data_IF_269769213416
#
_entry.id   IF_269769213416
#
_cell.length_a   1.000
_cell.length_b   1.000
_cell.length_c   1.000
_cell.angle_alpha   90.00
_cell.angle_beta   90.00
_cell.angle_gamma   90.00
#
_symmetry.space_group_name_H-M   'P 1'
#
loop_
_entity.id
_entity.type
_entity.pdbx_description
1 polymer ?
#
# COMPACT_ATOMS: atom_id res chain seq x y z
N UNK A 1 13.44 -3.13 -9.48
CA UNK A 1 12.66 -2.04 -9.98
C UNK A 1 12.93 -0.79 -9.37
N UNK A 2 12.93 0.67 -9.73
CA UNK A 2 12.53 1.56 -8.61
C UNK A 2 11.32 1.59 -8.81
N UNK A 3 10.30 1.87 -7.83
CA UNK A 3 9.08 2.06 -7.53
C UNK A 3 8.60 3.49 -8.09
N UNK A 4 9.35 4.47 -7.67
CA UNK A 4 8.97 6.19 -7.98
C UNK A 4 9.22 6.10 -9.57
N UNK A 5 10.32 5.77 -10.45
CA UNK A 5 10.62 6.02 -11.46
C UNK A 5 9.63 5.39 -12.68
N UNK A 6 9.37 4.51 -11.74
CA UNK A 6 8.01 3.10 -12.76
C UNK A 6 6.60 3.98 -12.74
N UNK A 7 6.43 4.66 -11.28
CA UNK A 7 4.84 5.03 -11.57
C UNK A 7 4.99 6.75 -11.75
N UNK A 8 6.09 7.68 -12.15
CA UNK A 8 6.69 8.59 -13.17
C UNK A 8 6.74 8.79 -13.75
N UNK A 9 7.50 7.46 -14.65
CA UNK A 9 7.19 7.07 -15.73
C UNK A 9 5.90 6.51 -16.77
N UNK A 10 4.97 6.39 -15.82
CA UNK A 10 4.25 5.64 -16.20
C UNK A 10 2.88 7.13 -16.38
N UNK A 11 3.14 8.02 -15.37
CA UNK A 11 2.24 9.44 -15.45
C UNK A 11 2.58 9.77 -16.51
N UNK A 12 4.14 9.96 -16.89
CA UNK A 12 4.88 10.77 -17.82
C UNK A 12 4.27 10.44 -19.02
N UNK A 13 4.05 9.18 -19.42
CA UNK A 13 3.73 8.90 -20.79
C UNK A 13 2.41 8.83 -20.73
N UNK A 14 1.09 9.01 -20.24
CA UNK A 14 0.07 9.33 -19.92
C UNK A 14 -0.16 10.71 -20.32
N UNK A 15 0.40 11.98 -19.86
CA UNK A 15 0.68 12.73 -20.00
C UNK A 15 1.10 13.60 -21.27
N UNK A 16 1.90 13.16 -21.91
CA UNK A 16 3.09 12.79 -22.96
C UNK A 16 2.74 12.57 -24.49
N UNK A 17 1.61 11.46 -24.28
CA UNK A 17 0.94 10.74 -25.32
C UNK A 17 -0.39 11.79 -26.22
N UNK A 18 -0.05 11.61 -26.84
CA UNK A 18 -0.64 12.37 -28.03
C UNK A 18 -2.58 12.20 -27.99
N UNK A 19 -3.12 11.16 -27.66
CA UNK A 19 -4.33 10.37 -27.62
C UNK A 19 -4.93 10.51 -26.13
N UNK A 20 -3.93 10.34 -25.00
CA UNK A 20 -4.31 10.41 -23.64
C UNK A 20 -4.03 11.63 -23.29
N UNK A 21 -3.22 12.49 -23.26
CA UNK A 21 -2.83 13.55 -22.94
C UNK A 21 -3.82 14.54 -22.77
N UNK A 22 -4.56 14.33 -24.13
CA UNK A 22 -6.11 15.40 -23.79
C UNK A 22 -7.07 14.97 -23.26
N UNK A 23 -7.20 13.55 -22.76
CA UNK A 23 -8.44 13.33 -21.86
C UNK A 23 -7.17 13.30 -20.51
N UNK A 24 -6.41 12.76 -19.97
CA UNK A 24 -5.63 12.74 -18.85
C UNK A 24 -5.62 13.57 -18.17
N UNK A 25 -6.34 14.11 -16.89
CA UNK A 25 -5.98 15.15 -16.04
C UNK A 25 -5.32 15.06 -14.59
N UNK A 26 -3.93 15.70 -14.52
CA UNK A 26 -3.07 15.11 -13.21
C UNK A 26 -3.49 16.23 -12.46
N UNK A 27 -4.34 16.36 -10.93
CA UNK A 27 -4.18 17.17 -9.82
C UNK A 27 -3.46 16.80 -9.14
N UNK A 28 -2.08 17.71 -8.67
CA UNK A 28 -1.52 17.74 -7.86
C UNK A 28 -1.73 18.27 -6.27
N UNK A 29 -1.33 18.35 -5.09
CA UNK A 29 -1.68 18.99 -4.31
C UNK A 29 -3.28 19.55 -4.19
N UNK A 30 -4.38 18.72 -4.74
CA UNK A 30 -5.35 18.88 -4.22
C UNK A 30 -6.50 17.85 -3.58
N UNK A 31 -6.40 18.13 -2.27
CA UNK A 31 -6.59 17.00 -1.22
C UNK A 31 -8.32 16.63 -1.24
N UNK A 32 -9.18 15.35 -1.41
CA UNK A 32 -10.28 15.38 -1.88
C UNK A 32 -10.86 15.15 -0.61
N UNK A 33 -11.68 16.12 0.37
CA UNK A 33 -12.26 16.54 1.40
C UNK A 33 -13.23 15.54 1.44
N UNK A 34 -14.42 15.33 0.78
CA UNK A 34 -15.99 14.78 0.79
C UNK A 34 -15.84 13.96 -0.37
N UNK A 35 -17.06 12.49 -0.49
CA UNK A 35 -17.65 12.29 -1.99
C UNK A 35 -19.26 12.47 -1.17
N UNK A 36 -19.81 13.26 -2.11
CA UNK A 36 -21.47 13.54 -2.36
C UNK A 36 -21.93 12.76 -3.51
N UNK A 37 -23.32 12.56 -3.49
CA UNK A 37 -24.39 12.27 -4.17
C UNK A 37 -24.73 13.45 -5.18
N UNK A 38 -24.57 13.18 -6.71
CA UNK A 38 -25.00 14.93 -7.42
C UNK A 38 -26.78 14.15 -6.49
N UNK A 39 -27.51 15.82 -7.32
CA UNK A 39 -28.67 15.74 -7.02
C UNK A 39 -29.59 15.48 -7.74
N UNK A 40 -29.38 15.04 -8.85
CA UNK A 40 -29.96 13.75 -9.58
C UNK A 40 -30.18 12.13 -8.96
N UNK A 41 -28.68 11.74 -7.86
CA UNK A 41 -28.04 10.91 -7.65
C UNK A 41 -27.93 9.84 -8.38
N UNK A 42 -28.13 10.08 -9.55
CA UNK A 42 -26.85 9.35 -10.59
C UNK A 42 -25.75 9.12 -10.68
N UNK A 43 -24.38 10.55 -10.06
CA UNK A 43 -23.42 10.40 -10.10
C UNK A 43 -22.58 10.66 -8.73
N UNK A 44 -21.77 10.85 -8.40
CA UNK A 44 -20.52 11.92 -7.78
C UNK A 44 -19.90 13.13 -7.64
N UNK A 45 -20.42 13.37 -6.63
CA UNK A 45 -19.51 15.03 -6.59
C UNK A 45 -17.82 14.74 -5.61
N UNK A 46 -16.95 14.66 -6.30
CA UNK A 46 -15.91 14.72 -5.73
C UNK A 46 -15.13 16.09 -4.89
N UNK A 47 -15.16 16.51 -3.75
CA UNK A 47 -15.13 17.72 -2.98
C UNK A 47 -13.82 17.92 -2.76
N UNK A 48 -13.35 18.99 -3.32
CA UNK A 48 -11.80 19.58 -2.90
C UNK A 48 -11.79 21.00 -2.31
N UNK A 49 -10.49 21.01 -2.47
CA UNK A 49 -10.57 22.89 -1.76
C UNK A 49 -9.99 23.82 -2.98
N UNK A 50 -10.20 23.07 -3.74
CA UNK A 50 -10.19 23.99 -5.29
C UNK A 50 -11.68 23.91 -6.11
N UNK A 51 -12.31 23.31 -5.24
CA UNK A 51 -13.87 23.06 -6.34
C UNK A 51 -14.17 21.62 -6.51
N UNK A 52 -14.94 21.23 -6.71
CA UNK A 52 -15.94 20.38 -6.91
C UNK A 52 -15.84 19.24 -8.24
N UNK A 53 -15.86 18.03 -8.64
CA UNK A 53 -16.03 17.44 -10.26
C UNK A 53 -16.92 16.33 -10.05
N UNK A 54 -17.78 16.41 -10.66
CA UNK A 54 -19.14 15.27 -10.96
C UNK A 54 -18.60 14.59 -11.89
N UNK A 55 -18.67 13.51 -11.36
CA UNK A 55 -18.28 11.99 -12.68
C UNK A 55 -19.59 11.17 -11.81
N UNK A 56 -20.44 9.87 -13.00
CA UNK A 56 -20.66 8.81 -12.75
C UNK A 56 -20.16 8.26 -12.26
N UNK A 57 -18.63 7.64 -12.27
CA UNK A 57 -17.51 6.62 -11.85
C UNK A 57 -16.64 7.66 -10.53
N UNK A 58 -16.37 7.03 -10.25
CA UNK A 58 -14.91 7.33 -8.43
C UNK A 58 -14.11 5.87 -8.18
N UNK A 59 -13.19 5.50 -8.37
CA UNK A 59 -12.12 4.99 -7.87
C UNK A 59 -11.79 5.51 -6.43
N UNK A 60 -11.52 4.48 -5.38
CA UNK A 60 -10.57 5.40 -4.43
C UNK A 60 -9.50 4.31 -4.45
N UNK A 61 -8.23 5.01 -4.94
CA UNK A 61 -7.13 4.60 -4.17
C UNK A 61 -6.27 4.83 -3.31
N UNK A 62 -6.97 5.46 -2.67
CA UNK A 62 -6.17 6.19 -1.33
C UNK A 62 -5.81 5.15 -0.78
N UNK A 63 -5.74 3.87 -0.11
CA UNK A 63 -5.47 3.01 0.74
C UNK A 63 -5.94 2.97 2.23
N UNK A 64 -4.59 3.89 3.26
CA UNK A 64 -4.50 3.58 4.48
C UNK A 64 -5.66 5.08 4.61
N UNK A 65 -5.64 5.74 3.73
CA UNK A 65 -6.59 7.03 3.85
C UNK A 65 -7.81 7.10 3.61
N UNK A 66 -8.26 5.74 3.23
CA UNK A 66 -9.86 5.44 2.76
C UNK A 66 -11.06 5.62 3.53
N UNK A 67 -10.32 5.79 5.26
CA UNK A 67 -11.54 5.96 6.13
C UNK A 67 -11.86 7.42 5.58
N UNK A 68 -10.97 8.07 5.32
CA UNK A 68 -11.54 9.75 5.96
C UNK A 68 -12.46 10.16 4.49
N UNK A 69 -12.87 9.54 3.40
CA UNK A 69 -13.23 9.20 2.49
C UNK A 69 -14.52 8.73 2.64
N UNK A 70 -14.69 6.86 3.50
CA UNK A 70 -15.43 6.50 3.79
C UNK A 70 -15.58 6.01 5.49
N UNK A 71 -16.21 6.89 6.39
CA UNK A 71 -16.14 6.75 7.99
C UNK A 71 -16.29 5.45 8.01
N UNK A 72 -17.62 4.69 7.73
CA UNK A 72 -18.05 3.40 7.85
C UNK A 72 -16.92 2.26 7.54
N UNK A 73 -15.73 2.48 6.82
CA UNK A 73 -14.84 1.31 6.58
C UNK A 73 -13.36 2.29 7.73
N UNK A 74 -13.43 3.12 8.54
CA UNK A 74 -12.66 3.05 9.84
C UNK A 74 -11.98 1.79 10.40
N UNK A 75 -13.03 0.23 10.63
CA UNK A 75 -12.65 -0.56 10.84
C UNK A 75 -12.34 -1.65 10.50
N UNK A 76 -11.82 -1.48 8.97
CA UNK A 76 -12.23 -2.49 7.82
C UNK A 76 -11.10 -2.23 6.82
N UNK A 77 -10.24 -1.08 7.06
CA UNK A 77 -9.19 -0.92 6.27
C UNK A 77 -8.77 0.69 7.29
N UNK A 78 -7.44 0.04 7.91
CA UNK A 78 -6.94 0.89 9.10
C UNK A 78 -5.49 1.62 8.58
N UNK A 79 -5.43 2.76 9.08
CA UNK A 79 -4.12 3.42 8.32
C UNK A 79 -3.10 2.66 9.69
N UNK A 80 -1.97 2.40 8.88
CA UNK A 80 -0.79 1.79 9.45
C UNK A 80 0.32 2.32 9.15
N UNK A 81 1.23 3.19 10.11
CA UNK A 81 2.48 3.50 9.91
C UNK A 81 3.55 2.47 9.94
N UNK A 82 4.46 2.61 9.17
CA UNK A 82 5.67 1.98 8.87
C UNK A 82 6.75 2.54 8.94
N UNK A 83 8.27 1.79 9.11
CA UNK A 83 9.11 2.43 8.77
C UNK A 83 10.23 1.45 7.62
N UNK A 84 11.02 2.64 7.30
CA UNK A 84 11.52 1.88 5.77
C UNK A 84 13.24 2.79 6.26
N UNK A 85 14.16 2.08 5.42
CA UNK A 85 15.56 2.49 5.93
C UNK A 85 16.43 2.43 4.08
N UNK A 86 16.77 2.85 3.37
CA UNK A 86 18.05 3.26 2.72
C UNK A 86 19.73 3.37 3.27
N UNK A 87 20.32 1.60 3.20
CA UNK A 87 21.44 1.47 3.73
C UNK A 87 22.37 1.93 2.79
N UNK A 88 23.48 2.47 2.78
CA UNK A 88 24.64 1.84 2.43
C UNK A 88 25.52 0.34 2.48
N UNK A 89 25.48 0.37 1.98
CA UNK A 89 26.50 -1.45 1.19
C UNK A 89 27.59 -1.09 1.80
N UNK A 90 27.98 -2.21 2.84
CA UNK A 90 29.36 -2.37 3.32
C UNK A 90 30.51 -2.89 1.86
N UNK A 91 31.67 -3.05 1.93
CA UNK A 91 32.86 -3.47 0.68
C UNK A 91 32.55 -4.68 0.22
N UNK A 92 31.50 -5.49 1.45
CA UNK A 92 31.47 -6.75 0.97
C UNK A 92 30.08 -7.04 0.37
N UNK A 93 28.90 -6.28 -0.07
CA UNK A 93 27.62 -6.30 -0.56
C UNK A 93 27.69 -5.22 -1.58
N UNK A 94 28.89 -4.50 -2.38
CA UNK A 94 29.06 -3.98 -3.37
C UNK A 94 29.76 -4.41 -4.70
N UNK A 95 29.33 -3.82 -5.73
CA UNK A 95 29.99 -4.13 -6.78
C UNK A 95 29.77 -5.16 -7.20
N UNK A 96 30.84 -6.22 -7.52
CA UNK A 96 30.23 -7.50 -8.06
C UNK A 96 30.27 -8.58 -6.85
N UNK A 97 30.16 -8.21 -5.55
CA UNK A 97 29.47 -8.70 -4.64
C UNK A 97 27.85 -8.80 -3.95
N UNK A 98 27.10 -7.88 -4.58
CA UNK A 98 26.13 -7.40 -4.28
C UNK A 98 24.94 -8.56 -4.42
N UNK A 99 23.89 -8.49 -3.60
CA UNK A 99 22.95 -8.84 -3.78
C UNK A 99 21.83 -8.97 -5.19
N UNK A 100 22.12 -10.50 -5.23
CA UNK A 100 21.69 -10.99 -6.73
C UNK A 100 20.29 -11.26 -6.27
N UNK A 101 19.63 -11.36 -5.31
CA UNK A 101 18.24 -12.02 -4.67
C UNK A 101 17.47 -10.82 -3.77
N UNK A 102 15.88 -10.72 -3.82
CA UNK A 102 16.11 -10.10 -2.55
C UNK A 102 15.39 -10.80 -1.62
N UNK A 103 15.45 -10.54 -0.01
CA UNK A 103 15.18 -11.39 0.62
C UNK A 103 13.93 -10.74 1.74
N UNK A 104 13.33 -11.90 2.21
CA UNK A 104 12.08 -11.80 2.91
C UNK A 104 12.64 -13.10 3.82
N UNK A 105 12.51 -12.06 5.39
CA UNK A 105 12.79 -12.68 6.20
C UNK A 105 11.77 -13.28 7.19
N UNK A 106 11.53 -14.04 7.71
CA UNK A 106 11.06 -15.18 8.69
C UNK A 106 11.70 -15.28 9.77
N UNK A 107 11.21 -14.70 11.13
CA UNK A 107 10.93 -14.28 12.70
C UNK A 107 10.12 -13.20 13.64
N UNK A 108 10.20 -13.45 14.64
CA UNK A 108 9.42 -12.74 15.26
C UNK A 108 8.76 -11.42 14.86
N UNK A 109 9.48 -11.08 14.41
CA UNK A 109 9.33 -9.33 13.68
C UNK A 109 8.47 -9.24 12.65
N UNK A 110 8.21 -10.59 12.11
CA UNK A 110 7.09 -10.58 10.88
C UNK A 110 6.81 -9.89 9.53
N UNK A 111 7.34 -10.19 8.49
CA UNK A 111 7.67 -8.90 7.51
C UNK A 111 8.38 -8.03 7.45
N UNK A 112 10.02 -8.35 7.86
CA UNK A 112 11.28 -7.76 7.31
C UNK A 112 11.22 -7.96 5.84
N UNK A 113 12.11 -7.31 5.09
CA UNK A 113 12.54 -7.71 3.56
C UNK A 113 13.61 -6.69 3.14
N UNK A 114 14.54 -7.41 2.46
CA UNK A 114 15.45 -6.55 2.03
C UNK A 114 15.75 -6.50 0.66
N UNK A 115 15.63 -5.47 -0.74
CA UNK A 115 15.90 -5.39 -1.69
C UNK A 115 17.37 -4.66 -2.24
N UNK A 116 18.53 -4.78 -2.38
CA UNK A 116 19.41 -4.16 -3.02
C UNK A 116 18.98 -3.75 -4.06
N UNK A 117 18.92 -1.69 -4.43
CA UNK A 117 18.54 -1.51 -5.49
C UNK A 117 19.24 -1.47 -6.74
N UNK A 118 19.29 -1.82 -8.09
CA UNK A 118 20.00 -2.12 -9.14
C UNK A 118 20.66 -1.16 -9.80
N UNK A 119 22.01 -0.55 -9.24
CA UNK A 119 22.96 0.48 -9.96
C UNK A 119 23.90 -0.34 -10.34
N UNK A 120 25.39 0.50 -10.84
CA UNK A 120 26.24 0.05 -11.49
C UNK A 120 27.57 -0.55 -10.48
N UNK A 121 26.87 0.23 -9.17
CA UNK A 121 28.36 -0.45 -8.17
C UNK A 121 27.33 -1.11 -6.29
N UNK A 122 26.28 -1.71 -6.66
CA UNK A 122 25.28 -2.33 -5.66
C UNK A 122 24.73 -1.13 -5.01
N UNK A 123 23.36 -0.59 -5.42
CA UNK A 123 22.64 0.21 -5.08
C UNK A 123 22.21 0.22 -3.56
N UNK A 124 21.68 1.13 -2.84
CA UNK A 124 21.46 1.27 -1.26
C UNK A 124 20.63 -0.28 -1.06
N UNK A 125 20.66 -0.50 0.20
CA UNK A 125 20.21 -2.06 0.59
C UNK A 125 19.00 -0.83 0.93
N UNK A 126 17.60 -1.41 0.72
CA UNK A 126 16.32 -1.00 0.67
C UNK A 126 16.12 -1.87 1.92
N UNK A 127 16.01 -2.15 3.53
CA UNK A 127 15.74 -2.75 4.36
C UNK A 127 14.51 -1.67 5.10
N UNK A 128 13.27 -2.78 5.17
CA UNK A 128 11.66 -2.44 5.95
C UNK A 128 11.49 -3.77 6.47
N UNK A 129 10.33 -3.22 7.42
CA UNK A 129 9.77 -4.37 8.05
C UNK A 129 10.10 -3.61 9.65
N UNK A 130 9.88 -4.66 10.83
CA UNK A 130 10.72 -3.90 11.77
C UNK A 130 9.24 -3.81 12.30
N UNK A 131 8.53 -4.59 12.25
CA UNK A 131 7.12 -4.26 12.75
C UNK A 131 6.72 -4.02 14.15
N UNK A 132 7.52 -4.97 15.08
CA UNK A 132 7.50 -5.05 16.66
C UNK A 132 8.00 -3.84 17.63
N UNK A 133 8.97 -2.76 16.22
CA UNK A 133 9.54 -2.34 17.04
C UNK A 133 8.72 -0.60 16.45
N UNK A 134 8.08 -0.44 15.58
CA UNK A 134 7.64 0.85 15.46
C UNK A 134 5.67 0.94 14.61
N UNK A 135 5.48 -0.39 14.62
CA UNK A 135 4.27 -0.12 13.88
C UNK A 135 3.29 0.32 14.41
N UNK A 136 2.88 1.69 13.97
CA UNK A 136 1.59 2.43 14.55
C UNK A 136 0.15 2.29 13.73
N UNK A 137 -0.58 1.51 14.40
CA UNK A 137 -2.32 1.46 13.69
C UNK A 137 -2.95 2.26 13.96
N UNK A 138 -3.79 2.89 13.42
CA UNK A 138 -4.62 4.05 13.48
C UNK A 138 -3.71 5.36 13.44
N UNK A 139 -2.69 5.63 13.00
CA UNK A 139 -0.93 6.45 12.38
C UNK A 139 -1.39 7.06 11.06
N UNK A 140 -1.96 7.89 10.37
CA UNK A 140 -1.98 8.47 9.25
C UNK A 140 -1.03 9.62 9.42
N UNK A 141 -0.25 9.78 9.74
CA UNK A 141 0.97 10.72 10.11
C UNK A 141 2.06 10.16 10.19
N UNK A 142 3.07 10.24 8.95
CA UNK A 142 4.29 9.52 8.20
C UNK A 142 4.87 10.99 8.23
N UNK A 143 5.00 12.28 8.78
CA UNK A 143 5.98 13.02 9.22
C UNK A 143 7.01 12.49 10.47
N UNK A 144 6.24 11.58 11.37
CA UNK A 144 7.46 10.98 12.56
C UNK A 144 7.36 9.81 12.37
N UNK A 145 9.01 9.39 12.80
CA UNK A 145 9.36 8.07 13.32
C UNK A 145 9.70 7.69 13.96
N UNK A 146 9.64 6.31 14.54
CA UNK A 146 10.12 5.67 15.55
C UNK A 146 11.47 5.24 15.87
N UNK A 147 11.88 5.73 17.32
CA UNK A 147 13.33 5.52 17.51
C UNK A 147 13.84 4.02 17.31
N UNK A 148 12.82 3.46 18.28
CA UNK A 148 12.93 1.78 18.54
C UNK A 148 13.17 1.27 16.94
N UNK A 149 12.04 1.45 15.95
CA UNK A 149 12.49 1.00 14.68
C UNK A 149 13.22 0.99 13.83
N UNK A 150 14.29 2.67 14.09
CA UNK A 150 15.05 3.21 13.61
C UNK A 150 16.59 2.23 14.17
N UNK A 151 16.31 2.23 15.31
CA UNK A 151 17.94 1.64 15.78
C UNK A 151 17.50 -0.01 15.13
N UNK A 152 16.54 -0.77 15.28
CA UNK A 152 16.29 -2.01 14.62
C UNK A 152 16.75 -2.06 13.15
N UNK A 153 16.41 -1.06 12.13
CA UNK A 153 16.50 -0.93 11.09
C UNK A 153 18.16 -0.68 10.62
N UNK A 154 18.88 0.02 11.19
CA UNK A 154 20.12 0.58 11.33
C UNK A 154 20.93 -0.68 11.77
N UNK A 155 20.80 -1.42 12.83
CA UNK A 155 21.96 -2.41 13.48
C UNK A 155 21.35 -3.79 12.83
N UNK A 156 20.57 -4.25 13.11
CA UNK A 156 19.94 -6.26 12.92
C UNK A 156 20.00 -6.56 11.57
N UNK A 157 20.64 -5.26 10.34
CA UNK A 157 20.89 -6.00 8.71
C UNK A 157 22.20 -6.82 8.74
N UNK A 158 23.51 -6.47 9.52
CA UNK A 158 24.58 -7.19 9.46
C UNK A 158 24.29 -8.15 10.37
N UNK A 159 23.81 -8.81 11.24
CA UNK A 159 23.63 -9.78 11.75
C UNK A 159 22.67 -10.81 11.15
N UNK A 160 21.40 -10.35 10.40
CA UNK A 160 20.80 -11.32 9.69
C UNK A 160 21.71 -11.75 8.30
N UNK A 161 22.02 -10.85 7.71
CA UNK A 161 23.51 -11.37 6.81
C UNK A 161 24.36 -11.96 6.96
N UNK A 162 24.78 -12.38 8.38
CA UNK A 162 26.11 -12.99 8.62
C UNK A 162 27.50 -12.53 8.24
N UNK A 163 27.20 -11.06 7.56
CA UNK A 163 28.50 -10.31 7.37
C UNK A 163 29.97 -10.12 8.70
N UNK A 164 30.90 -10.25 8.01
CA UNK A 164 31.95 -9.70 9.17
C UNK A 164 31.61 -8.76 10.27
N UNK A 165 31.88 -7.81 9.69
CA UNK A 165 31.39 -6.40 10.51
C UNK A 165 30.03 -6.70 10.85
N UNK A 166 29.98 -6.62 12.67
CA UNK A 166 28.99 -6.72 13.09
C UNK A 166 28.10 -5.20 13.45
N UNK A 167 28.72 -4.32 13.27
CA UNK A 167 28.71 -2.63 13.13
C UNK A 167 27.53 -2.79 12.24
N UNK A 168 26.64 -1.97 12.95
CA UNK A 168 25.35 -0.92 12.01
C UNK A 168 25.78 -0.80 10.67
N UNK A 169 25.30 -0.61 9.58
CA UNK A 169 25.63 0.41 8.52
C UNK A 169 25.38 1.33 8.25
N UNK A 170 25.85 2.34 7.71
CA UNK A 170 25.77 3.84 7.24
C UNK A 170 24.20 3.94 6.57
N UNK A 171 23.48 4.54 7.72
CA UNK A 171 22.10 5.35 7.03
C UNK A 171 22.32 6.78 5.95
N UNK A 172 21.78 6.20 4.72
CA UNK A 172 21.46 7.65 4.14
C UNK A 172 20.33 8.14 4.34
N UNK A 173 18.93 7.56 4.30
CA UNK A 173 17.77 8.17 4.92
C UNK A 173 17.08 6.86 5.32
N UNK A 174 15.99 7.40 6.42
CA UNK A 174 15.35 6.68 7.19
C UNK A 174 13.85 7.51 7.12
N UNK A 175 12.40 7.05 6.58
CA UNK A 175 11.53 7.61 6.21
C UNK A 175 9.88 6.15 7.08
N UNK A 176 9.05 7.45 7.48
CA UNK A 176 7.96 6.31 7.40
C UNK A 176 6.96 6.68 6.51
N UNK A 177 5.81 5.48 6.22
CA UNK A 177 5.36 5.25 5.53
C UNK A 177 3.88 4.88 6.04
N UNK A 178 2.09 5.43 5.35
CA UNK A 178 1.25 4.71 5.79
C UNK A 178 0.54 3.65 4.70
N UNK A 179 0.62 2.29 5.54
CA UNK A 179 -0.34 1.55 4.79
C UNK A 179 -1.70 1.26 4.83
N UNK A 180 -2.63 0.70 4.13
CA UNK A 180 -4.26 0.12 4.58
C UNK A 180 -4.20 -1.33 4.98
N UNK A 181 -4.24 -1.32 6.47
CA UNK A 181 -4.47 -2.82 6.93
C UNK A 181 -5.95 -2.86 6.66
N UNK A 182 -6.62 -4.14 5.38
CA UNK A 182 -7.76 -4.89 5.97
C UNK A 182 -7.92 -5.63 6.53
N UNK A 183 -9.06 -5.60 7.13
CA UNK A 183 -9.67 -6.71 8.65
C UNK A 183 -9.33 -8.04 8.16
N UNK A 184 -9.08 -8.15 7.38
CA UNK A 184 -8.84 -9.90 6.42
C UNK A 184 -7.38 -9.78 5.98
N UNK A 185 -6.78 -9.28 5.89
CA UNK A 185 -4.81 -9.03 5.28
C UNK A 185 -5.43 -9.27 3.69
N UNK A 186 -6.26 -9.10 3.11
CA UNK A 186 -6.36 -9.20 1.93
C UNK A 186 -6.74 -8.07 1.20
N UNK A 187 -6.22 -7.84 -0.32
CA UNK A 187 -6.60 -6.45 -0.75
C UNK A 187 -8.19 -6.67 -1.01
N UNK A 188 -9.04 -5.55 -1.19
CA UNK A 188 -10.48 -5.05 -1.48
C UNK A 188 -10.05 -4.17 -2.89
N UNK A 189 -11.12 -4.86 -3.82
CA UNK A 189 -10.84 -4.45 -4.76
C UNK A 189 -12.16 -4.96 -5.61
N UNK A 190 -12.81 -3.63 -6.33
CA UNK A 190 -14.17 -3.88 -7.12
C UNK A 190 -15.25 -2.82 -6.62
N UNK A 191 -16.18 -2.67 -7.38
CA UNK A 191 -17.21 -1.93 -6.83
C UNK A 191 -17.89 -2.06 -5.02
N UNK A 192 -18.11 -0.76 -4.56
CA UNK A 192 -18.46 -0.78 -2.83
C UNK A 192 -19.86 -0.88 -2.87
N UNK A 193 -20.41 -1.97 -2.03
CA UNK A 193 -21.58 -2.28 -1.93
C UNK A 193 -22.82 -1.29 -1.46
N UNK A 194 -23.76 -1.19 -2.17
CA UNK A 194 -24.95 0.15 -2.13
C UNK A 194 -24.49 1.54 -2.55
N UNK A 195 -23.19 1.39 -3.03
CA UNK A 195 -23.11 3.12 -3.35
C UNK A 195 -22.59 2.79 -5.04
N UNK A 196 -23.22 3.10 -6.01
CA UNK A 196 -22.87 2.85 -7.09
C UNK A 196 -22.05 3.88 -7.56
N UNK A 197 -21.43 2.64 -8.61
CA UNK A 197 -20.29 4.20 -9.52
C UNK A 197 -19.19 4.40 -8.61
N UNK A 198 -19.15 3.80 -7.64
CA UNK A 198 -17.94 3.61 -6.38
C UNK A 198 -17.32 2.31 -5.80
N UNK A 199 -15.70 2.98 -6.37
CA UNK A 199 -15.20 1.49 -6.93
C UNK A 199 -13.56 1.44 -5.45
N UNK A 200 -13.45 0.28 -5.14
CA UNK A 200 -11.92 0.60 -4.51
C UNK A 200 -11.03 -0.16 -4.75
N UNK A 201 -9.64 -0.19 -4.66
CA UNK A 201 -8.33 -0.77 -4.84
C UNK A 201 -7.40 -0.23 -3.35
N UNK A 202 -7.80 -0.81 -2.50
CA UNK A 202 -7.41 -0.41 -1.38
C UNK A 202 -6.94 -2.20 0.17
N UNK A 203 -6.24 -1.51 0.83
CA UNK A 203 -6.44 -2.52 1.76
C UNK A 203 -5.13 -3.72 1.93
N UNK A 204 -4.30 -3.37 1.13
CA UNK A 204 -3.18 -4.16 0.79
C UNK A 204 -1.94 -4.55 1.57
N UNK A 205 -2.38 -3.99 3.09
CA UNK A 205 -2.14 -4.99 4.07
C UNK A 205 -0.34 -4.91 4.28
N UNK A 206 0.54 -4.34 3.77
CA UNK A 206 1.74 -4.49 3.49
C UNK A 206 2.47 -4.94 1.94
N UNK A 207 1.49 -5.62 1.30
CA UNK A 207 1.66 -6.34 -0.26
C UNK A 207 1.62 -5.58 -0.84
N UNK A 208 1.37 -4.01 -1.21
CA UNK A 208 0.80 -3.48 -2.22
C UNK A 208 1.91 -3.22 -3.26
N UNK A 209 3.36 -3.58 -3.53
CA UNK A 209 4.57 -3.48 -4.13
C UNK A 209 3.89 -4.66 -5.27
N UNK A 210 3.94 -6.35 -5.06
CA UNK A 210 3.47 -7.14 -5.74
C UNK A 210 1.92 -7.17 -6.48
N UNK A 211 0.92 -6.39 -5.95
CA UNK A 211 -0.75 -6.38 -5.91
C UNK A 211 -1.08 -5.67 -6.38
N UNK A 212 -0.87 -4.28 -6.56
CA UNK A 212 -1.27 -3.26 -7.20
C UNK A 212 -1.32 -2.80 -8.15
N UNK A 213 -0.29 -3.32 -9.26
CA UNK A 213 -0.68 -3.83 -10.65
C UNK A 213 -1.43 -4.24 -11.49
N UNK A 214 -1.61 -5.57 -11.26
CA UNK A 214 -2.90 -6.54 -11.61
C UNK A 214 -3.90 -6.05 -10.63
N UNK A 215 -4.12 -5.66 -9.75
CA UNK A 215 -5.10 -5.25 -9.34
C UNK A 215 -5.99 -3.55 -9.72
N UNK A 216 -4.86 -2.79 -10.10
CA UNK A 216 -5.29 -1.63 -10.69
C UNK A 216 -5.99 -2.24 -12.03
N UNK A 217 -5.23 -2.45 -12.95
CA UNK A 217 -5.53 -2.86 -14.02
C UNK A 217 -6.97 -3.77 -14.35
N UNK A 218 -7.13 -5.13 -13.41
CA UNK A 218 -8.27 -5.64 -13.18
C UNK A 218 -9.51 -4.25 -12.94
N UNK A 219 -9.54 -2.97 -11.58
CA UNK A 219 -10.91 -2.56 -11.70
C UNK A 219 -10.42 -1.39 -12.32
N UNK A 220 -9.74 -1.34 -12.90
CA UNK A 220 -10.13 0.15 -14.87
C UNK A 220 -10.92 -0.86 -15.40
N UNK A 221 -10.65 -2.25 -15.94
CA UNK A 221 -11.61 -3.11 -16.84
C UNK A 221 -12.76 -3.44 -16.20
N UNK A 222 -13.22 -3.12 -14.90
CA UNK A 222 -14.39 -2.84 -14.49
C UNK A 222 -15.31 -2.03 -14.73
N UNK A 223 -14.43 -1.14 -14.45
CA UNK A 223 -15.03 0.49 -14.39
C UNK A 223 -15.66 0.41 -16.02
N UNK A 224 -14.69 0.16 -16.81
CA UNK A 224 -14.45 0.90 -18.47
C UNK A 224 -15.77 -0.51 -18.97
N UNK A 225 -15.85 -1.23 -18.67
CA UNK A 225 -17.01 -2.69 -18.53
C UNK A 225 -18.35 -1.61 -18.07
N UNK A 226 -18.56 -1.40 -17.01
CA UNK A 226 -19.42 -0.30 -16.79
C UNK A 226 -19.85 0.73 -17.37
N UNK A 227 -18.61 1.48 -17.98
CA UNK A 227 -18.82 2.96 -18.57
C UNK A 227 -19.80 2.43 -20.17
N UNK A 228 -19.02 1.64 -20.40
CA UNK A 228 -19.81 0.97 -21.54
C UNK A 228 -21.11 0.11 -21.79
N UNK A 229 -21.72 -0.09 -20.79
CA UNK A 229 -23.19 -0.09 -20.46
C UNK A 229 -23.04 -1.92 -20.08
N UNK A 230 -22.20 -2.31 -19.76
CA UNK A 230 -22.20 -3.48 -19.23
C UNK A 230 -22.77 -3.46 -17.93
N UNK A 231 -23.98 -4.44 -17.28
CA UNK A 231 -23.96 -5.33 -16.14
C UNK A 231 -22.73 -4.99 -15.45
N UNK A 232 -23.02 -4.64 -14.32
CA UNK A 232 -21.40 -4.46 -13.41
C UNK A 232 -21.36 -5.88 -13.12
N UNK A 233 -22.14 -6.86 -12.79
CA UNK A 233 -21.28 -8.34 -12.32
C UNK A 233 -21.14 -9.11 -13.93
N UNK A 234 -21.53 -8.85 -14.98
CA UNK A 234 -20.84 -9.11 -15.89
C UNK A 234 -19.93 -8.17 -16.37
N UNK A 235 -19.41 -6.94 -15.78
CA UNK A 235 -17.92 -6.36 -16.00
C UNK A 235 -17.27 -6.66 -15.19
N UNK A 236 -17.56 -7.06 -14.10
CA UNK A 236 -16.37 -7.83 -12.89
C UNK A 236 -16.21 -9.04 -13.04
N UNK A 237 -17.02 -10.48 -13.45
CA UNK A 237 -16.36 -11.22 -14.22
C UNK A 237 -15.59 -11.17 -15.51
N UNK A 238 -15.80 -10.53 -16.73
CA UNK A 238 -14.84 -10.13 -17.71
C UNK A 238 -13.28 -10.13 -17.05
N UNK A 239 -13.63 -8.89 -16.57
CA UNK A 239 -12.28 -8.09 -15.93
C UNK A 239 -11.09 -9.16 -15.10
N UNK A 240 -12.27 -10.47 -14.12
CA UNK A 240 -11.48 -10.71 -13.41
C UNK A 240 -10.55 -12.03 -14.19
N UNK A 241 -11.54 -12.34 -15.09
CA UNK A 241 -11.08 -13.23 -15.87
C UNK A 241 -10.06 -12.81 -17.01
N UNK A 242 -9.97 -11.88 -17.40
CA UNK A 242 -9.01 -10.92 -18.15
C UNK A 242 -7.68 -10.82 -17.28
N UNK A 243 -7.71 -10.98 -15.94
CA UNK A 243 -6.63 -9.98 -15.19
C UNK A 243 -6.31 -11.36 -14.47
N UNK A 244 -6.59 -12.40 -14.22
CA UNK A 244 -6.42 -13.07 -13.03
C UNK A 244 -6.41 -12.70 -11.64
N UNK A 245 -7.80 -11.43 -11.80
CA UNK A 245 -7.59 -11.08 -10.15
C UNK A 245 -8.22 -12.80 -9.45
N UNK A 246 -7.48 -12.51 -8.06
CA UNK A 246 -7.94 -13.89 -7.65
C UNK A 246 -9.26 -13.13 -7.08
N UNK A 247 -10.23 -14.07 -6.95
CA UNK A 247 -11.93 -13.98 -6.45
C UNK A 247 -11.69 -13.87 -5.07
N UNK A 248 -10.43 -14.16 -3.93
CA UNK A 248 -10.44 -13.58 -2.55
C UNK A 248 -10.25 -12.35 -2.36
N UNK A 249 -9.79 -11.28 -3.37
CA UNK A 249 -9.73 -9.73 -3.67
C UNK A 249 -10.76 -9.38 -3.99
N UNK A 250 -11.47 -9.85 -4.68
CA UNK A 250 -12.97 -8.68 -4.86
C UNK A 250 -13.24 -8.64 -3.85
N UNK A 251 -13.95 -7.05 -3.99
CA UNK A 251 -15.06 -6.99 -2.94
C UNK A 251 -16.49 -7.57 -3.34
N UNK A 252 -16.99 -8.02 -2.66
CA UNK A 252 -18.44 -8.59 -2.49
C UNK A 252 -19.36 -8.63 -1.09
N UNK A 253 -20.59 -8.10 -1.30
CA UNK A 253 -21.63 -7.77 -0.25
C UNK A 253 -21.42 -9.07 1.14
N UNK A 254 -20.72 -10.35 0.94
CA UNK A 254 -20.99 -11.14 1.58
C UNK A 254 -19.23 -11.14 2.05
N UNK A 255 -18.41 -10.95 1.71
CA UNK A 255 -16.99 -10.79 2.00
C UNK A 255 -17.18 -9.60 3.09
N UNK A 256 -18.23 -8.33 2.71
CA UNK A 256 -17.92 -7.07 3.68
C UNK A 256 -18.57 -7.53 4.86
N UNK A 257 -19.66 -8.45 4.94
CA UNK A 257 -20.36 -8.72 5.87
C UNK A 257 -19.11 -10.00 6.99
N UNK A 258 -18.49 -10.87 6.87
CA UNK A 258 -17.35 -11.79 6.40
C UNK A 258 -16.60 -11.04 7.68
N UNK A 259 -15.65 -9.95 7.01
CA UNK A 259 -14.59 -8.90 7.15
C UNK A 259 -15.51 -8.30 9.26
N UNK A 260 -16.28 -8.12 8.85
CA UNK A 260 -17.17 -7.38 9.91
C UNK A 260 -17.58 -8.58 11.18
N UNK A 261 -17.60 -9.52 11.06
CA UNK A 261 -17.30 -10.39 11.91
C UNK A 261 -16.42 -11.49 12.77
N UNK A 262 -15.07 -11.02 11.86
CA UNK A 262 -13.47 -11.03 12.24
C UNK A 262 -13.03 -10.07 13.27
N UNK A 263 -11.76 -10.32 14.25
CA UNK A 263 -11.67 -9.77 14.77
C UNK A 263 -11.08 -8.20 14.74
N UNK A 264 -11.30 -7.30 15.24
CA UNK A 264 -10.34 -5.48 14.20
C UNK A 264 -8.88 -5.93 14.32
N UNK A 265 -8.44 -5.14 13.04
CA UNK A 265 -6.97 -5.18 12.87
C UNK A 265 -6.38 -4.72 14.50
N UNK A 266 -6.71 -4.09 14.98
CA UNK A 266 -5.98 -3.68 16.42
C UNK A 266 -5.82 -5.49 17.40
N UNK A 267 -7.06 -5.77 17.57
CA UNK A 267 -7.02 -7.22 18.16
C UNK A 267 -6.28 -8.01 17.48
N UNK A 268 -6.29 -8.15 16.52
CA UNK A 268 -5.38 -8.97 15.60
C UNK A 268 -3.59 -8.73 15.71
N UNK A 269 -3.26 -7.40 16.09
CA UNK A 269 -1.82 -7.12 16.05
C UNK A 269 -1.61 -6.81 17.41
N UNK A 270 -2.37 -7.69 18.30
CA UNK A 270 -2.25 -7.40 20.11
C UNK A 270 -2.15 -9.05 20.14
N UNK A 271 -2.93 -9.85 19.35
CA UNK A 271 -2.83 -10.97 19.78
C UNK A 271 -1.98 -11.55 18.77
N UNK A 272 -0.81 -10.94 18.13
CA UNK A 272 0.05 -11.43 17.62
C UNK A 272 1.63 -11.19 18.16
N UNK A 273 1.31 -10.42 19.23
CA UNK A 273 2.65 -10.42 20.71
C UNK A 273 3.29 -9.34 19.73
N UNK A 274 3.35 -8.47 19.26
CA UNK A 274 4.48 -7.54 18.47
C UNK A 274 4.54 -6.38 19.42
N UNK A 275 3.36 -6.04 20.67
CA UNK A 275 3.79 -5.42 21.60
C UNK A 275 4.71 -6.03 22.97
N UNK A 276 4.06 -7.25 22.94
CA UNK A 276 5.08 -7.95 24.49
C UNK A 276 6.50 -8.24 24.22
N UNK A 277 6.64 -8.53 23.77
CA UNK A 277 8.15 -8.70 23.11
C UNK A 277 8.67 -7.49 23.12
N UNK A 278 8.76 -6.31 22.66
CA UNK A 278 9.16 -5.27 22.48
C UNK A 278 9.73 -4.63 24.44
N UNK A 279 9.31 -5.09 25.39
CA UNK A 279 9.79 -4.61 26.22
C UNK A 279 10.95 -5.67 27.15
N UNK A 280 11.07 -6.34 25.88
CA UNK A 280 12.58 -7.44 26.44
C UNK A 280 13.31 -6.79 26.33
N UNK A 281 14.06 -5.85 27.35
CA UNK A 281 15.24 -5.56 26.97
C UNK A 281 16.22 -6.91 26.10
N UNK A 282 16.70 -6.63 24.99
CA UNK A 282 17.84 -6.82 24.73
C UNK A 282 18.80 -7.52 25.21
N UNK A 283 18.91 -8.47 25.97
CA UNK A 283 19.53 -9.12 26.82
C UNK A 283 21.35 -8.83 26.20
N UNK A 284 22.03 -8.34 26.85
CA UNK A 284 23.49 -7.55 27.01
C UNK A 284 24.48 -9.21 26.00
#
# INVERSE_FOLDING_TARGET
MWPYKFVTGVVENLILDHEMGSRFNLQTHTPVTSLERTSDGQGWRVVTERGCVETSQVLLATNGWTSHLLPAWADLVVPCRGQMSALKPSDELRDSHRLETSFGFMGPAMHDYLIQRPNSGGGHLMFGGGGMYGLALGNGDDSLIDTKATTYLKESLPLLLGTKDKTGLEVETIWSGVMGFSRDELPLIGPVPKNDGLFVAVGFTGHGMPNTWLCGHAVAEMMSGVAKGKDEQHAIRSATQATGLPRSYLLTPERLREMKRRPRVQELENASGVRELGNRRIGK
#
